data_IF_952828088499
#
_entry.id   IF_952828088499
#
_cell.length_a   1.000
_cell.length_b   1.000
_cell.length_c   1.000
_cell.angle_alpha   90.00
_cell.angle_beta   90.00
_cell.angle_gamma   90.00
#
_symmetry.space_group_name_H-M   'P 1'
#
loop_
_entity.id
_entity.type
_entity.pdbx_description
1 polymer ?
#
# COMPACT_ATOMS: atom_id res chain seq x y z
N UNK A 1 -10.51 0.92 -32.01
CA UNK A 1 -10.38 1.69 -30.79
C UNK A 1 -11.34 2.93 -30.32
N UNK A 2 -12.21 2.92 -28.99
CA UNK A 2 -12.70 3.62 -28.96
C UNK A 2 -13.56 3.17 -27.00
N UNK A 3 -12.85 4.34 -26.15
CA UNK A 3 -13.43 3.84 -24.62
C UNK A 3 -14.46 4.62 -25.03
N UNK A 4 -15.48 4.03 -24.52
CA UNK A 4 -16.62 5.11 -24.11
C UNK A 4 -16.65 4.97 -22.36
N UNK A 5 -16.55 6.26 -22.01
CA UNK A 5 -16.31 6.78 -20.80
C UNK A 5 -18.37 6.86 -20.39
N UNK A 6 -18.75 5.65 -19.12
CA UNK A 6 -19.67 5.90 -18.16
C UNK A 6 -19.54 6.56 -17.22
N UNK A 7 -20.24 7.64 -17.47
CA UNK A 7 -20.07 8.06 -16.02
C UNK A 7 -21.06 8.12 -14.84
N UNK A 8 -20.65 7.98 -13.45
CA UNK A 8 -21.38 7.48 -12.40
C UNK A 8 -22.12 8.71 -12.22
N UNK A 9 -23.55 8.55 -12.54
CA UNK A 9 -24.29 9.58 -12.08
C UNK A 9 -24.91 9.15 -10.63
N UNK A 10 -24.59 9.97 -9.93
CA UNK A 10 -25.59 9.83 -8.62
C UNK A 10 -26.38 11.31 -8.56
N UNK A 11 -27.42 11.08 -8.82
CA UNK A 11 -28.25 11.71 -8.63
C UNK A 11 -29.50 11.98 -6.91
N UNK A 12 -28.73 13.30 -6.84
CA UNK A 12 -29.38 13.72 -5.41
C UNK A 12 -30.37 15.21 -5.47
N UNK A 13 -31.22 15.28 -5.40
CA UNK A 13 -31.86 16.25 -6.12
C UNK A 13 -32.24 17.45 -4.69
N UNK A 14 -32.17 18.57 -4.58
CA UNK A 14 -32.59 19.39 -3.47
C UNK A 14 -31.22 20.90 -3.32
N UNK A 15 -31.44 21.84 -3.90
CA UNK A 15 -30.50 22.90 -3.98
C UNK A 15 -29.95 23.85 -2.88
N UNK A 16 -29.15 24.86 -2.73
CA UNK A 16 -27.82 25.17 -2.26
C UNK A 16 -27.26 26.64 -2.11
N UNK A 17 -26.08 27.22 -1.45
CA UNK A 17 -24.60 26.21 -1.80
C UNK A 17 -24.01 26.63 -0.94
N UNK A 18 -23.79 25.84 0.58
CA UNK A 18 -22.66 25.61 1.04
C UNK A 18 -21.11 25.33 0.31
N UNK A 19 -20.33 26.13 0.35
CA UNK A 19 -18.62 26.22 -0.23
C UNK A 19 -18.09 24.62 -0.28
N UNK A 20 -18.54 23.13 -0.63
CA UNK A 20 -18.23 22.37 -0.63
C UNK A 20 -16.33 21.94 -0.83
N UNK A 21 -16.02 22.36 0.31
CA UNK A 21 -14.33 21.85 0.30
C UNK A 21 -14.24 20.73 -0.69
N UNK A 22 -14.24 20.94 -1.82
CA UNK A 22 -13.93 19.31 -2.61
C UNK A 22 -12.47 18.99 -1.93
N UNK A 23 -12.20 18.52 -0.60
CA UNK A 23 -10.79 17.50 -0.43
C UNK A 23 -11.15 16.40 -1.31
N UNK A 24 -9.95 16.53 -3.06
CA UNK A 24 -10.00 15.53 -3.85
C UNK A 24 -9.06 14.29 -2.83
N UNK A 25 -9.37 13.26 -1.86
CA UNK A 25 -9.10 12.02 -1.34
C UNK A 25 -8.26 11.36 -2.62
N UNK A 26 -7.21 11.33 -2.38
CA UNK A 26 -6.37 10.79 -3.64
C UNK A 26 -7.37 9.24 -3.84
N UNK A 27 -7.60 8.93 -4.71
CA UNK A 27 -8.25 7.95 -4.92
C UNK A 27 -7.74 6.14 -4.65
N UNK A 28 -8.46 5.51 -3.67
CA UNK A 28 -7.77 4.69 -3.22
C UNK A 28 -6.77 3.37 -3.81
N UNK A 29 -6.01 3.45 -3.03
CA UNK A 29 -4.73 2.50 -3.49
C UNK A 29 -5.14 0.76 -4.27
N UNK A 30 -4.73 0.73 -5.65
CA UNK A 30 -5.34 -0.33 -6.01
C UNK A 30 -3.95 -1.62 -6.03
N UNK A 31 -4.34 -2.43 -5.03
CA UNK A 31 -2.76 -3.50 -5.00
C UNK A 31 -3.66 -4.64 -5.61
N UNK A 32 -3.08 -5.44 -6.63
CA UNK A 32 -2.76 -6.85 -7.25
C UNK A 32 -1.64 -7.72 -6.39
N UNK A 33 -2.21 -8.69 -5.63
CA UNK A 33 -1.33 -10.10 -4.92
C UNK A 33 -0.92 -10.70 -6.16
N UNK A 34 0.65 -10.61 -6.00
CA UNK A 34 1.40 -11.16 -7.10
C UNK A 34 2.42 -12.60 -6.63
N UNK A 35 2.28 -13.21 -5.25
CA UNK A 35 3.02 -13.96 -4.65
C UNK A 35 2.14 -14.39 -3.33
N UNK A 36 1.61 -15.82 -2.72
CA UNK A 36 1.25 -15.90 -2.05
C UNK A 36 1.89 -17.72 -2.15
N UNK A 37 2.02 -18.10 -0.54
CA UNK A 37 3.44 -19.08 -0.86
C UNK A 37 3.20 -19.94 0.77
N UNK A 38 1.98 -20.14 1.32
CA UNK A 38 1.48 -20.58 2.11
C UNK A 38 3.03 -21.22 3.11
N UNK A 39 3.11 -22.23 2.17
CA UNK A 39 4.60 -23.25 3.06
C UNK A 39 5.82 -22.10 3.20
N UNK A 40 5.94 -21.19 2.62
CA UNK A 40 7.39 -20.76 2.73
C UNK A 40 6.99 -19.62 3.25
N UNK A 41 5.83 -19.22 4.14
CA UNK A 41 5.17 -18.34 4.56
C UNK A 41 6.01 -16.56 3.80
N UNK A 42 5.35 -16.38 2.41
CA UNK A 42 5.96 -15.25 1.41
C UNK A 42 4.57 -14.66 0.91
N UNK A 43 4.77 -13.45 1.00
CA UNK A 43 3.46 -12.99 0.10
C UNK A 43 3.90 -11.91 -0.74
N UNK A 44 3.49 -11.51 -1.56
CA UNK A 44 4.27 -9.80 -2.26
C UNK A 44 2.73 -9.64 -3.41
N UNK A 45 2.77 -8.19 -3.58
CA UNK A 45 1.81 -7.61 -3.76
C UNK A 45 2.07 -6.37 -4.88
N UNK A 46 1.73 -5.82 -5.70
CA UNK A 46 2.11 -4.58 -6.64
C UNK A 46 1.17 -3.50 -6.30
N UNK A 47 1.36 -2.08 -6.32
CA UNK A 47 0.39 -1.00 -6.52
C UNK A 47 -0.11 -1.25 -8.16
N UNK A 48 -1.42 -1.20 -8.56
CA UNK A 48 -1.50 -1.35 -10.28
C UNK A 48 -2.59 -0.09 -10.40
N UNK A 49 -2.95 0.59 -9.37
CA UNK A 49 -3.60 1.83 -10.02
C UNK A 49 -3.21 2.95 -8.97
N UNK A 50 -3.94 4.35 -8.99
CA UNK A 50 -3.59 5.41 -8.10
C UNK A 50 -2.76 6.31 -8.88
N UNK A 51 -3.28 7.43 -8.41
CA UNK A 51 -1.96 8.97 -8.37
C UNK A 51 -1.29 8.85 -7.06
N UNK A 52 -0.42 8.19 -7.26
CA UNK A 52 0.47 8.25 -6.07
C UNK A 52 1.85 7.92 -5.99
N UNK A 53 2.48 8.96 -5.13
CA UNK A 53 4.00 8.46 -5.17
C UNK A 53 5.24 7.26 -5.26
N UNK A 54 4.11 6.50 -5.37
CA UNK A 54 4.35 5.16 -5.32
C UNK A 54 4.54 4.19 -6.75
N UNK A 55 5.08 4.98 -7.63
CA UNK A 55 4.66 4.33 -9.16
C UNK A 55 5.21 3.07 -9.46
N UNK A 56 4.92 2.19 -10.02
CA UNK A 56 5.75 0.66 -9.83
C UNK A 56 5.90 -0.34 -9.05
N UNK A 57 5.34 0.45 -7.21
CA UNK A 57 5.95 -0.27 -6.55
C UNK A 57 5.39 -1.82 -6.27
N UNK A 58 6.21 -2.53 -6.08
CA UNK A 58 5.89 -3.92 -5.29
C UNK A 58 6.89 -4.23 -4.24
N UNK A 59 6.04 -5.09 -3.36
CA UNK A 59 6.46 -5.43 -2.09
C UNK A 59 6.89 -6.72 -1.93
N UNK A 60 7.47 -7.42 -1.22
CA UNK A 60 7.46 -9.22 -0.79
C UNK A 60 7.78 -8.61 0.99
N UNK A 61 6.75 -9.56 1.16
CA UNK A 61 7.02 -9.86 3.11
C UNK A 61 6.92 -10.92 3.04
N UNK A 62 8.19 -11.38 4.06
CA UNK A 62 8.51 -13.03 4.50
C UNK A 62 8.16 -13.12 5.64
N UNK A 63 7.95 -14.15 6.05
CA UNK A 63 8.31 -14.77 7.99
C UNK A 63 8.85 -15.42 8.06
N UNK A 64 10.10 -15.60 9.29
CA UNK A 64 10.64 -16.19 9.69
C UNK A 64 10.73 -16.73 10.89
N UNK A 65 10.36 -18.16 11.63
CA UNK A 65 9.94 -18.56 12.96
C UNK A 65 11.59 -18.62 13.50
N UNK A 66 11.92 -18.04 14.70
CA UNK A 66 12.97 -18.70 15.32
C UNK A 66 12.62 -19.32 16.92
N UNK A 67 13.57 -20.17 17.24
CA UNK A 67 12.96 -20.65 18.60
C UNK A 67 14.58 -20.47 19.35
N UNK A 68 14.73 -20.40 20.54
CA UNK A 68 15.90 -20.16 21.44
C UNK A 68 15.14 -20.44 22.97
N UNK A 69 15.95 -21.53 23.81
CA UNK A 69 15.86 -21.16 24.89
C UNK A 69 14.04 -21.77 25.05
N UNK A 70 13.70 -22.37 24.59
CA UNK A 70 12.06 -22.23 24.84
C UNK A 70 11.69 -21.12 24.54
N UNK A 71 11.95 -19.80 23.97
CA UNK A 71 10.84 -18.73 24.01
C UNK A 71 11.03 -18.96 22.01
N UNK A 72 9.91 -18.73 21.51
CA UNK A 72 9.69 -18.67 20.90
C UNK A 72 9.52 -16.95 19.60
N UNK A 73 10.28 -16.48 18.36
CA UNK A 73 9.84 -15.30 18.18
C UNK A 73 9.83 -15.06 16.53
N UNK A 74 9.29 -13.91 15.95
CA UNK A 74 9.09 -14.13 15.05
C UNK A 74 9.72 -12.87 13.90
N UNK A 75 10.71 -12.85 12.84
CA UNK A 75 10.89 -11.67 12.41
C UNK A 75 10.18 -11.87 11.25
N UNK A 76 9.21 -10.64 10.80
CA UNK A 76 9.41 -10.25 9.31
C UNK A 76 10.15 -9.52 8.79
N UNK A 77 10.38 -10.01 7.46
CA UNK A 77 11.45 -8.88 6.34
C UNK A 77 10.06 -8.47 5.51
N UNK A 78 9.78 -6.87 5.66
CA UNK A 78 9.34 -6.75 4.02
C UNK A 78 10.64 -5.79 3.08
N UNK A 79 9.92 -5.90 1.98
CA UNK A 79 11.53 -5.68 0.88
C UNK A 79 10.42 -4.63 -0.42
N UNK A 80 10.69 -3.59 -1.00
CA UNK A 80 9.96 -3.30 -2.14
C UNK A 80 11.03 -2.72 -2.94
N UNK A 81 10.10 -2.87 -4.34
CA UNK A 81 11.08 -1.56 -5.30
C UNK A 81 9.65 -0.86 -5.65
N UNK A 82 10.73 0.79 -5.59
CA UNK A 82 9.81 1.81 -6.59
C UNK A 82 10.53 2.74 -7.47
N UNK A 83 9.59 2.93 -8.49
CA UNK A 83 9.86 4.28 -9.17
C UNK A 83 10.19 5.58 -8.18
N UNK A 84 11.56 5.42 -8.48
CA UNK A 84 11.44 7.94 -8.54
C UNK A 84 10.81 8.20 -9.37
N UNK A 85 9.56 8.99 -9.12
CA UNK A 85 9.07 9.91 -9.36
C UNK A 85 9.66 11.30 -10.27
N UNK A 86 9.41 11.82 -11.54
CA UNK A 86 10.00 12.63 -11.88
C UNK A 86 9.41 13.94 -10.79
N UNK A 87 10.56 14.90 -10.73
CA UNK A 87 10.50 16.11 -9.52
C UNK A 87 10.87 15.39 -8.26
N UNK A 88 11.01 14.51 -7.91
CA UNK A 88 11.48 13.81 -6.51
C UNK A 88 13.09 12.85 -6.84
N UNK A 89 13.61 13.58 -5.42
CA UNK A 89 14.74 12.72 -5.33
C UNK A 89 14.71 11.40 -4.55
N UNK A 90 15.74 10.41 -4.95
CA UNK A 90 15.89 9.15 -4.31
C UNK A 90 15.09 9.18 -2.97
N UNK A 91 15.96 10.19 -2.15
CA UNK A 91 15.91 9.95 -0.99
C UNK A 91 14.43 10.23 -0.57
N UNK A 92 14.08 11.23 -1.10
CA UNK A 92 12.64 11.98 -0.30
C UNK A 92 11.46 10.08 -0.68
N UNK A 93 12.10 9.65 -2.30
CA UNK A 93 10.87 8.59 -2.34
C UNK A 93 11.09 7.20 -1.10
N UNK A 94 12.47 7.12 -0.91
CA UNK A 94 12.67 6.17 0.17
C UNK A 94 12.02 6.77 1.53
N UNK A 95 12.30 7.88 2.02
CA UNK A 95 11.84 8.50 3.19
C UNK A 95 10.48 7.68 3.45
N UNK A 96 9.71 8.37 2.64
CA UNK A 96 8.42 8.03 2.17
C UNK A 96 7.84 6.58 1.97
N UNK A 97 8.22 5.65 1.12
CA UNK A 97 8.29 4.51 1.56
C UNK A 97 8.46 3.56 2.28
N UNK A 98 10.14 4.16 2.72
CA UNK A 98 10.40 3.27 4.59
C UNK A 98 9.15 3.51 5.60
N UNK A 99 8.73 4.96 5.70
CA UNK A 99 7.70 5.57 6.72
C UNK A 99 6.68 4.06 6.47
N UNK A 100 6.15 4.51 5.21
CA UNK A 100 4.82 3.50 4.69
C UNK A 100 5.34 2.28 5.41
N UNK A 101 6.07 1.11 5.32
CA UNK A 101 6.66 0.14 5.65
C UNK A 101 6.60 0.22 7.09
N UNK A 102 7.85 0.67 7.66
CA UNK A 102 7.54 0.64 9.30
C UNK A 102 6.00 1.00 9.99
N UNK A 103 5.73 1.78 9.97
CA UNK A 103 4.02 1.90 10.44
C UNK A 103 3.27 0.68 10.00
N UNK A 104 3.30 0.28 8.41
CA UNK A 104 2.75 -1.10 8.60
C UNK A 104 3.10 -2.89 8.99
N UNK A 105 3.96 -2.63 9.48
CA UNK A 105 5.21 -3.53 10.41
C UNK A 105 4.47 -3.49 11.72
N UNK A 106 4.96 -2.08 12.36
CA UNK A 106 4.41 -1.82 13.39
C UNK A 106 2.68 -1.93 13.73
N UNK A 107 2.03 -1.57 13.02
CA UNK A 107 0.55 -2.14 13.55
C UNK A 107 0.16 -3.86 12.95
N UNK A 108 1.28 -4.31 12.52
CA UNK A 108 1.30 -5.92 12.56
C UNK A 108 1.83 -6.32 13.71
N UNK A 109 2.92 -5.96 14.28
CA UNK A 109 3.48 -6.63 15.54
C UNK A 109 2.19 -6.07 16.50
N UNK A 110 1.63 -4.80 16.49
CA UNK A 110 0.71 -4.76 17.54
C UNK A 110 -0.79 -5.81 17.22
N UNK A 111 -0.77 -6.15 16.19
CA UNK A 111 -1.98 -7.24 15.93
C UNK A 111 -1.65 -8.65 16.42
N UNK A 112 -0.33 -8.73 16.14
CA UNK A 112 0.22 -9.85 16.16
C UNK A 112 0.20 -10.33 18.05
N UNK A 113 0.29 -9.14 18.50
CA UNK A 113 0.96 -9.42 20.05
C UNK A 113 -0.32 -9.15 20.97
N UNK A 114 -1.20 -8.58 20.79
CA UNK A 114 -2.75 -8.47 21.13
C UNK A 114 -3.49 -9.59 21.62
#
# INVERSE_FOLDING_TARGET
MGYKFVPATRAAAASPPDLALFVSLPPPLSQRLDMLDDERQVTGFSVIGGEHRLKNYRSSTTVHGFEREGKIWTVVLESYVVDVPEGNTEEDTRLFADTVVKLNLQKLASVAEG
#
